data_IF_879363495035
#
_entry.id   IF_879363495035
#
_cell.length_a   1.000
_cell.length_b   1.000
_cell.length_c   1.000
_cell.angle_alpha   90.00
_cell.angle_beta   90.00
_cell.angle_gamma   90.00
#
_symmetry.space_group_name_H-M   'P 1'
#
loop_
_entity.id
_entity.type
_entity.pdbx_description
1 polymer ?
#
# COMPACT_ATOMS: atom_id res chain seq x y z
N UNK A 1 -3.19 -17.69 11.40
CA UNK A 1 -2.28 -17.67 12.20
C UNK A 1 -2.97 -17.06 13.73
N UNK A 2 -3.41 -16.62 14.08
CA UNK A 2 -4.17 -16.67 15.35
C UNK A 2 -4.30 -18.14 15.79
N UNK A 3 -5.12 -18.50 14.63
CA UNK A 3 -5.95 -19.82 15.39
C UNK A 3 -4.92 -21.16 15.55
N UNK A 4 -3.75 -20.74 14.80
CA UNK A 4 -2.43 -22.14 15.19
C UNK A 4 -1.79 -21.79 16.30
N UNK A 5 -1.64 -20.36 16.59
CA UNK A 5 -0.55 -20.09 18.11
C UNK A 5 -1.73 -20.15 18.68
N UNK A 6 -3.12 -20.29 19.33
CA UNK A 6 -3.90 -20.70 20.25
C UNK A 6 -4.51 -22.14 20.76
N UNK A 7 -4.11 -22.82 19.40
CA UNK A 7 -4.02 -24.29 19.80
C UNK A 7 -3.04 -25.06 21.00
N UNK A 8 -1.93 -24.12 20.73
CA UNK A 8 -0.75 -24.82 21.77
C UNK A 8 0.10 -23.58 22.03
N UNK A 9 0.67 -23.02 23.53
CA UNK A 9 1.59 -22.37 23.56
C UNK A 9 2.85 -22.55 23.54
N UNK A 10 3.30 -23.65 22.21
CA UNK A 10 4.47 -23.97 22.31
C UNK A 10 4.80 -23.84 20.80
N UNK A 11 3.40 -23.23 19.88
CA UNK A 11 3.74 -23.08 18.27
C UNK A 11 3.81 -21.66 18.03
N UNK A 12 4.47 -22.02 16.92
CA UNK A 12 5.32 -20.58 16.60
C UNK A 12 4.45 -20.43 15.63
N UNK A 13 4.99 -19.31 14.98
CA UNK A 13 4.31 -18.81 13.24
C UNK A 13 5.73 -18.24 12.59
N UNK A 14 5.95 -19.10 11.27
CA UNK A 14 6.93 -18.77 10.84
C UNK A 14 6.58 -18.02 9.53
N UNK A 15 6.60 -16.63 9.33
CA UNK A 15 6.28 -15.83 7.66
C UNK A 15 7.92 -15.31 7.48
N UNK A 16 7.37 -16.12 6.37
CA UNK A 16 8.98 -15.47 5.30
C UNK A 16 8.14 -15.02 3.79
N UNK A 17 9.22 -14.32 3.25
CA UNK A 17 8.76 -13.35 1.79
C UNK A 17 10.08 -13.04 1.61
N UNK A 18 10.34 -13.05 -0.20
CA UNK A 18 11.33 -12.77 -1.02
C UNK A 18 12.63 -11.91 -0.60
N UNK A 19 11.94 -10.75 -0.48
CA UNK A 19 12.61 -10.39 0.03
C UNK A 19 13.01 -9.74 1.77
N UNK A 20 11.99 -10.32 2.68
CA UNK A 20 12.29 -10.08 4.26
C UNK A 20 11.78 -8.96 4.34
N UNK A 21 11.16 -8.37 3.73
CA UNK A 21 10.91 -6.72 3.74
C UNK A 21 9.61 -6.22 4.58
N UNK A 22 8.83 -5.51 3.62
CA UNK A 22 7.45 -4.68 3.60
C UNK A 22 7.04 -5.76 4.04
N UNK A 23 6.36 -6.69 3.26
CA UNK A 23 4.96 -7.93 3.16
C UNK A 23 5.47 -8.47 4.58
N UNK A 24 6.05 -9.42 4.80
CA UNK A 24 6.41 -10.00 6.01
C UNK A 24 5.81 -8.50 7.76
N UNK A 25 6.35 -7.30 7.31
CA UNK A 25 6.58 -6.29 8.40
C UNK A 25 5.12 -5.85 8.64
N UNK A 26 4.16 -5.82 7.49
CA UNK A 26 2.66 -5.56 7.34
C UNK A 26 1.87 -6.49 8.74
N UNK A 27 2.35 -7.83 7.72
CA UNK A 27 1.75 -9.00 8.72
C UNK A 27 2.24 -9.07 10.20
N UNK A 28 3.36 -8.65 10.60
CA UNK A 28 3.76 -8.72 12.11
C UNK A 28 2.77 -7.38 12.93
N UNK A 29 3.07 -6.37 11.86
CA UNK A 29 2.20 -5.02 12.85
C UNK A 29 0.60 -5.64 12.44
N UNK A 30 0.34 -6.05 11.66
CA UNK A 30 -1.48 -6.35 11.49
C UNK A 30 -1.85 -7.16 12.61
N UNK A 31 -0.50 -8.49 13.05
CA UNK A 31 -0.82 -9.13 13.75
C UNK A 31 -0.54 -8.24 15.54
N UNK A 32 -0.24 -7.69 15.71
CA UNK A 32 0.26 -7.19 17.14
C UNK A 32 -1.42 -6.11 16.99
N UNK A 33 -2.04 -5.74 16.12
CA UNK A 33 -2.89 -5.19 16.48
C UNK A 33 -4.10 -6.42 16.76
N UNK A 34 -4.29 -7.03 15.50
CA UNK A 34 -5.18 -7.85 15.44
C UNK A 34 -4.92 -8.66 17.07
N UNK A 35 -4.43 -8.95 17.86
CA UNK A 35 -4.29 -9.56 18.92
C UNK A 35 -4.31 -8.52 20.63
N UNK A 36 -4.55 -7.22 20.12
CA UNK A 36 -4.45 -6.33 20.81
C UNK A 36 -3.19 -6.17 21.60
N UNK A 37 -2.38 -6.02 21.41
CA UNK A 37 -0.91 -5.61 21.90
C UNK A 37 -0.71 -4.60 21.66
N UNK A 38 -0.95 -3.51 20.61
CA UNK A 38 -1.78 -2.48 20.94
C UNK A 38 -2.77 -2.35 20.21
N UNK A 39 -3.86 -0.96 20.38
CA UNK A 39 -4.61 -0.27 20.02
C UNK A 39 -4.73 0.33 19.21
N UNK A 40 -3.21 0.62 18.86
CA UNK A 40 -2.58 2.02 17.87
C UNK A 40 -1.76 1.35 16.78
N UNK A 41 -1.70 1.57 15.82
CA UNK A 41 -0.45 1.09 14.74
C UNK A 41 0.82 1.82 14.93
N UNK A 42 1.03 2.70 15.23
CA UNK A 42 2.44 3.28 15.60
C UNK A 42 3.24 2.93 16.76
N UNK A 43 2.79 2.64 17.70
CA UNK A 43 3.63 1.53 18.64
C UNK A 43 3.54 0.09 17.91
N UNK A 44 2.99 -0.15 17.07
CA UNK A 44 2.98 -1.63 16.49
C UNK A 44 4.38 -1.54 15.73
N UNK A 45 4.22 -0.40 14.51
CA UNK A 45 5.51 0.00 13.92
C UNK A 45 6.91 0.12 14.27
N UNK A 46 6.86 0.69 15.52
CA UNK A 46 7.76 1.22 16.27
C UNK A 46 8.57 0.45 17.15
N UNK A 47 7.82 -1.19 17.43
CA UNK A 47 8.08 -1.99 17.76
C UNK A 47 8.61 -2.89 16.86
N UNK A 48 8.16 -2.69 15.28
CA UNK A 48 8.69 -3.56 14.34
C UNK A 48 10.60 -3.20 14.06
N UNK A 49 10.27 -1.54 13.78
CA UNK A 49 11.28 -0.96 13.31
C UNK A 49 12.58 -1.10 14.92
N UNK A 50 12.27 -1.09 15.87
CA UNK A 50 13.45 -1.33 17.03
C UNK A 50 13.65 -3.03 16.52
N UNK A 51 13.25 -3.90 16.00
CA UNK A 51 13.47 -5.10 16.17
C UNK A 51 13.78 -5.30 14.54
N UNK A 52 13.89 -4.86 13.95
CA UNK A 52 14.39 -4.97 12.60
C UNK A 52 14.12 -3.20 11.45
N UNK A 53 14.86 -2.79 11.89
CA UNK A 53 15.37 -1.61 11.60
C UNK A 53 15.64 -1.57 9.90
N UNK A 54 14.99 -1.04 9.17
CA UNK A 54 15.16 -0.50 7.79
C UNK A 54 13.99 -1.31 6.90
N UNK A 55 12.65 -1.63 8.15
CA UNK A 55 11.60 -2.75 7.38
C UNK A 55 10.93 -2.14 6.15
N UNK A 56 11.31 -0.97 5.86
CA UNK A 56 10.72 -0.36 4.35
C UNK A 56 9.39 -0.43 4.10
N UNK A 57 8.49 -0.13 5.25
CA UNK A 57 6.85 0.08 5.25
C UNK A 57 6.66 1.53 4.19
N UNK A 58 5.94 1.18 3.02
CA UNK A 58 5.64 2.28 2.27
C UNK A 58 4.12 2.87 3.00
N UNK A 59 3.94 4.26 2.62
CA UNK A 59 2.74 4.71 3.26
C UNK A 59 1.51 3.84 3.15
N UNK A 60 1.18 3.14 2.11
CA UNK A 60 -0.02 1.96 1.90
C UNK A 60 -0.17 1.27 2.65
N UNK A 61 1.44 0.65 2.93
CA UNK A 61 1.81 -0.31 3.89
C UNK A 61 1.47 0.08 5.28
N UNK A 62 1.44 0.97 5.73
CA UNK A 62 1.09 1.95 6.89
C UNK A 62 -0.63 2.11 7.27
N UNK A 63 -1.44 2.78 6.09
CA UNK A 63 -2.59 2.60 6.07
C UNK A 63 -3.37 1.77 6.47
N UNK A 64 -3.02 0.49 5.49
CA UNK A 64 -3.37 -1.29 5.62
C UNK A 64 -3.41 -1.91 7.64
N UNK A 65 -2.20 -1.44 7.99
CA UNK A 65 -2.45 -1.60 9.48
C UNK A 65 -3.05 -1.13 10.02
N UNK A 66 -3.19 0.39 9.69
CA UNK A 66 -4.05 0.92 10.33
C UNK A 66 -5.89 0.34 10.11
N UNK A 67 -6.12 -0.04 8.63
CA UNK A 67 -7.09 -0.73 8.66
C UNK A 67 -7.66 -1.47 9.62
N UNK A 68 -6.30 -2.44 10.05
CA UNK A 68 -6.61 -3.67 10.68
C UNK A 68 -6.83 -3.07 11.82
N UNK A 69 -6.40 -2.23 12.52
CA UNK A 69 -5.95 -1.58 14.28
C UNK A 69 -7.46 -1.30 13.80
N UNK A 70 -8.35 -0.44 13.18
CA UNK A 70 -9.32 -0.06 13.56
C UNK A 70 -10.83 -0.84 13.31
N UNK A 71 -10.78 -2.20 12.54
CA UNK A 71 -11.83 -3.15 12.65
C UNK A 71 -11.41 -4.24 13.92
N UNK A 72 -10.55 -3.93 14.51
CA UNK A 72 -10.44 -4.65 15.70
C UNK A 72 -10.65 -3.65 17.15
N UNK A 73 -10.74 -2.70 16.22
CA UNK A 73 -10.79 -1.48 18.01
C UNK A 73 -11.90 -1.76 18.86
N UNK A 74 -12.25 -1.24 20.14
CA UNK A 74 -13.25 -1.45 20.80
C UNK A 74 -14.98 -0.97 19.93
N UNK A 75 -14.47 0.13 19.46
CA UNK A 75 -15.22 0.17 18.40
C UNK A 75 -15.34 0.02 17.03
N UNK A 76 -15.18 -0.68 16.62
CA UNK A 76 -14.96 -1.76 15.37
C UNK A 76 -15.47 -0.15 13.95
N UNK A 77 -14.88 -0.46 13.37
CA UNK A 77 -15.03 0.51 12.30
C UNK A 77 -14.62 -0.34 11.01
N UNK A 78 -15.67 -1.28 10.01
CA UNK A 78 -15.68 -2.18 9.24
C UNK A 78 -16.10 -1.35 8.21
N UNK A 79 -14.75 -2.15 6.99
CA UNK A 79 -15.67 -1.64 5.50
C UNK A 79 -16.80 -1.36 5.06
N UNK A 80 -17.52 -0.42 4.57
CA UNK A 80 -18.52 -0.62 3.73
C UNK A 80 -18.54 -1.55 2.19
N UNK A 81 -19.55 -1.80 1.27
CA UNK A 81 -19.75 -1.77 0.00
C UNK A 81 -19.72 -1.13 -1.02
N UNK A 82 -20.55 0.10 -0.58
CA UNK A 82 -20.30 1.09 -1.56
C UNK A 82 -19.33 0.67 -2.73
N UNK A 83 -19.42 1.32 -4.06
CA UNK A 83 -18.37 1.40 -4.88
C UNK A 83 -17.53 3.10 -4.49
N UNK A 84 -16.24 3.18 -5.41
CA UNK A 84 -16.11 4.49 -5.41
C UNK A 84 -15.97 4.68 -6.80
N UNK A 85 -16.47 6.06 -7.02
CA UNK A 85 -16.02 6.36 -8.78
C UNK A 85 -14.77 7.38 -8.53
N UNK A 86 -13.87 6.91 -9.21
CA UNK A 86 -12.62 7.72 -9.48
C UNK A 86 -13.04 8.75 -10.65
N UNK A 87 -13.37 9.70 -10.75
CA UNK A 87 -13.29 10.99 -11.48
C UNK A 87 -12.05 11.45 -12.78
N UNK A 88 -11.11 11.93 -11.67
CA UNK A 88 -9.90 12.46 -12.20
C UNK A 88 -8.72 12.36 -11.29
N UNK A 89 -7.38 12.06 -11.61
CA UNK A 89 -6.41 12.31 -11.34
C UNK A 89 -5.90 13.42 -11.47
N UNK A 90 -5.52 14.54 -10.03
CA UNK A 90 -4.70 15.59 -10.56
C UNK A 90 -3.17 14.99 -9.83
N UNK A 91 -2.22 15.78 -10.47
CA UNK A 91 -0.63 15.39 -9.91
C UNK A 91 -0.14 17.05 -10.01
N UNK A 92 0.10 17.56 -8.93
CA UNK A 92 0.72 18.86 -8.39
C UNK A 92 1.79 18.83 -8.07
N UNK A 93 3.15 19.84 -8.16
CA UNK A 93 3.19 20.62 -9.20
C UNK A 93 3.62 18.75 -10.66
N UNK A 94 4.02 19.73 -11.76
CA UNK A 94 4.46 18.91 -12.76
C UNK A 94 5.62 18.34 -12.50
N UNK A 95 6.24 16.65 -11.89
CA UNK A 95 7.44 16.23 -11.68
C UNK A 95 8.52 15.85 -12.76
N UNK A 96 9.63 16.17 -12.62
CA UNK A 96 11.28 16.68 -13.55
C UNK A 96 11.52 14.98 -14.24
N UNK A 97 10.89 13.85 -14.86
CA UNK A 97 11.18 12.70 -15.34
C UNK A 97 12.15 12.23 -16.33
N UNK A 98 11.32 13.50 -17.28
CA UNK A 98 12.04 13.65 -18.71
C UNK A 98 13.97 13.92 -18.46
N UNK A 99 14.66 13.64 -19.65
CA UNK A 99 15.88 13.47 -19.64
C UNK A 99 16.46 15.10 -19.44
N UNK A 100 15.79 16.18 -19.62
CA UNK A 100 15.93 17.17 -19.76
C UNK A 100 15.80 17.92 -18.07
N UNK A 101 15.36 16.67 -16.96
CA UNK A 101 14.72 17.42 -15.58
C UNK A 101 13.40 18.94 -16.04
N UNK A 102 12.56 19.06 -16.96
CA UNK A 102 11.70 20.14 -17.23
C UNK A 102 10.67 19.82 -17.05
N UNK A 103 9.89 18.08 -16.67
CA UNK A 103 8.68 17.70 -16.98
C UNK A 103 8.41 16.11 -17.03
N UNK A 104 7.83 15.77 -17.60
CA UNK A 104 7.20 14.16 -17.78
C UNK A 104 6.44 14.12 -18.62
N UNK A 105 6.13 12.56 -19.30
CA UNK A 105 5.25 12.39 -20.20
C UNK A 105 4.83 11.38 -19.33
N UNK A 106 3.75 11.20 -18.61
CA UNK A 106 3.11 10.25 -17.63
C UNK A 106 1.78 10.12 -18.13
N UNK A 107 1.58 8.21 -17.53
CA UNK A 107 0.01 7.45 -17.51
C UNK A 107 -0.11 7.16 -16.87
N UNK A 108 -1.06 6.77 -15.99
CA UNK A 108 -1.97 6.23 -15.17
C UNK A 108 -2.79 4.77 -15.37
N UNK A 109 -2.42 4.17 -14.11
CA UNK A 109 -3.19 2.78 -14.24
C UNK A 109 -3.69 2.51 -13.03
N UNK A 110 -4.77 2.09 -13.21
CA UNK A 110 -5.51 1.63 -12.17
C UNK A 110 -6.14 0.31 -11.89
N UNK A 111 -5.81 -0.55 -10.69
CA UNK A 111 -5.39 -1.57 -10.93
C UNK A 111 -6.92 -2.24 -9.35
N UNK A 112 -7.50 -3.05 -9.43
CA UNK A 112 -8.25 -3.75 -7.94
C UNK A 112 -7.29 -4.95 -7.71
N UNK A 113 -6.91 -5.21 -6.65
CA UNK A 113 -6.03 -6.17 -6.23
C UNK A 113 -4.55 -5.74 -7.11
N UNK A 114 -4.29 -6.99 -7.76
CA UNK A 114 -3.15 -7.47 -8.48
C UNK A 114 -3.77 -7.09 -10.10
N UNK A 115 -5.04 -6.94 -10.35
CA UNK A 115 -6.04 -7.10 -11.47
C UNK A 115 -6.14 -5.55 -12.27
N UNK A 116 -4.84 -5.32 -13.35
CA UNK A 116 -5.28 -3.87 -13.92
C UNK A 116 -6.51 -3.66 -14.55
N UNK A 117 -7.89 -2.86 -13.94
CA UNK A 117 -8.91 -2.48 -14.58
C UNK A 117 -8.64 -1.84 -15.98
N UNK A 118 -8.00 -0.43 -15.89
CA UNK A 118 -8.08 0.90 -16.18
C UNK A 118 -6.14 0.73 -16.81
N UNK A 119 -6.30 1.77 -18.03
CA UNK A 119 -5.10 2.57 -17.99
C UNK A 119 -5.17 3.68 -19.19
N UNK A 120 -4.48 4.69 -18.89
CA UNK A 120 -4.32 6.07 -19.99
C UNK A 120 -3.49 5.79 -20.78
N UNK A 121 -2.36 4.97 -20.74
CA UNK A 121 -1.39 4.67 -21.53
C UNK A 121 -1.68 4.42 -22.79
N UNK A 122 -0.60 5.07 -23.48
CA UNK A 122 -1.10 4.99 -25.42
C UNK A 122 0.03 4.76 -26.07
N UNK A 123 0.34 4.31 -27.24
CA UNK A 123 1.24 4.55 -27.88
C UNK A 123 2.53 6.13 -27.92
N UNK A 124 3.37 5.20 -27.61
CA UNK A 124 4.66 6.64 -27.55
C UNK A 124 3.91 7.96 -27.93
N UNK A 125 4.10 8.21 -29.30
CA UNK A 125 3.72 9.16 -30.07
C UNK A 125 2.68 9.96 -29.52
N UNK A 126 1.53 9.02 -29.27
CA UNK A 126 0.00 9.78 -28.65
C UNK A 126 0.09 10.18 -27.51
N UNK A 127 1.21 9.84 -26.44
CA UNK A 127 1.55 10.34 -25.10
C UNK A 127 1.92 11.83 -24.96
N UNK A 128 1.27 12.64 -23.96
CA UNK A 128 1.31 13.89 -24.27
C UNK A 128 2.45 14.50 -23.38
N UNK A 129 3.63 14.71 -23.74
CA UNK A 129 4.68 15.49 -22.72
C UNK A 129 3.85 17.02 -21.74
N UNK A 130 4.50 16.67 -20.69
CA UNK A 130 3.84 17.92 -19.72
C UNK A 130 5.44 18.69 -19.51
N UNK A 131 5.38 19.89 -19.41
CA UNK A 131 6.56 20.99 -18.82
C UNK A 131 6.13 21.40 -17.27
N UNK A 132 7.15 21.95 -16.44
CA UNK A 132 6.65 22.44 -15.39
C UNK A 132 5.98 23.65 -15.15
N UNK A 133 6.00 24.02 -16.32
CA UNK A 133 5.11 25.93 -16.49
C UNK A 133 4.09 25.34 -16.46
N UNK A 134 3.33 23.60 -16.80
CA UNK A 134 2.04 23.86 -16.87
C UNK A 134 1.52 23.60 -15.52
N UNK A 135 2.26 23.42 -14.41
CA UNK A 135 1.55 23.68 -13.29
C UNK A 135 1.12 22.32 -12.36
N UNK A 136 0.12 21.24 -13.28
CA UNK A 136 -0.27 20.45 -13.04
C UNK A 136 -0.42 19.30 -13.98
N UNK A 137 -0.78 18.19 -14.32
CA UNK A 137 -0.94 16.82 -14.99
C UNK A 137 -2.62 16.26 -14.48
N UNK A 138 -3.64 16.54 -15.55
CA UNK A 138 -4.74 15.71 -14.92
C UNK A 138 -5.29 14.72 -15.59
N UNK A 139 -5.76 13.74 -15.66
CA UNK A 139 -6.35 12.48 -16.27
C UNK A 139 -7.75 12.39 -15.84
N UNK A 140 -8.54 12.31 -16.67
CA UNK A 140 -10.07 12.11 -16.62
C UNK A 140 -9.96 10.56 -16.66
N UNK A 141 -10.67 9.86 -15.41
CA UNK A 141 -10.57 8.65 -15.40
C UNK A 141 -11.74 8.01 -15.28
N UNK A 142 -12.81 8.92 -14.77
CA UNK A 142 -14.34 7.95 -14.99
C UNK A 142 -14.22 7.01 -14.47
N UNK A 143 -13.94 6.36 -13.50
CA UNK A 143 -13.22 4.46 -13.54
C UNK A 143 -14.30 4.51 -12.11
N UNK A 144 -15.55 3.40 -11.56
CA UNK A 144 -15.68 2.72 -11.03
C UNK A 144 -15.21 1.58 -10.63
N UNK A 145 -14.53 1.49 -8.97
CA UNK A 145 -13.86 0.89 -8.31
C UNK A 145 -14.52 0.23 -6.88
N UNK A 146 -14.04 -1.04 -6.59
CA UNK A 146 -14.28 -1.76 -5.10
C UNK A 146 -13.52 -2.34 -4.71
N UNK A 147 -13.14 -2.21 -3.34
CA UNK A 147 -12.19 -3.27 -2.58
C UNK A 147 -11.20 -2.71 -2.49
N UNK A 148 -9.62 -2.95 -3.04
CA UNK A 148 -8.45 -2.78 -2.50
C UNK A 148 -7.94 -2.49 -4.15
N UNK A 149 -7.94 -0.55 -4.03
CA UNK A 149 -7.65 -0.13 -5.15
C UNK A 149 -5.94 0.38 -5.10
N UNK A 150 -5.25 0.41 -6.20
CA UNK A 150 -4.16 0.93 -6.50
C UNK A 150 -4.27 2.21 -8.02
N UNK A 151 -3.81 2.63 -7.33
CA UNK A 151 -3.61 4.38 -8.10
C UNK A 151 -1.91 4.74 -8.78
N UNK A 152 -1.82 4.29 -9.81
CA UNK A 152 0.11 4.19 -10.03
C UNK A 152 0.11 5.11 -11.64
N UNK A 153 1.27 6.06 -11.45
CA UNK A 153 1.89 6.93 -12.83
C UNK A 153 2.99 6.64 -12.61
N UNK A 154 3.18 6.67 -14.21
CA UNK A 154 4.42 6.55 -14.38
C UNK A 154 5.21 7.13 -16.12
N UNK A 155 5.95 7.56 -16.06
CA UNK A 155 6.88 8.49 -17.06
C UNK A 155 7.23 7.69 -18.43
N UNK A 156 6.53 7.53 -19.30
CA UNK A 156 7.13 6.86 -20.53
C UNK A 156 8.01 7.39 -21.37
N UNK A 157 9.38 6.86 -21.27
CA UNK A 157 10.23 7.00 -22.05
C UNK A 157 10.60 6.15 -23.30
N UNK A 158 10.82 7.01 -24.86
CA UNK A 158 11.33 6.38 -25.50
C UNK A 158 13.30 6.81 -25.53
N UNK A 159 13.87 5.01 -26.06
CA UNK A 159 15.50 5.28 -26.16
C UNK A 159 15.52 4.67 -27.47
N UNK A 160 16.44 4.60 -28.18
CA UNK A 160 17.68 4.90 -29.23
C UNK A 160 18.02 3.17 -28.59
N UNK A 161 17.76 1.96 -29.53
CA UNK A 161 18.46 0.61 -28.53
C UNK A 161 19.77 0.55 -29.32
N UNK A 162 19.99 -0.44 -29.47
CA UNK A 162 21.69 -0.92 -29.61
C UNK A 162 21.44 -1.27 -31.32
N UNK A 163 20.31 -1.61 -32.46
CA UNK A 163 19.93 -1.78 -33.29
C UNK A 163 19.49 -0.22 -34.05
N UNK A 164 19.48 0.86 -33.57
CA UNK A 164 18.55 1.41 -33.80
C UNK A 164 17.22 1.67 -33.75
N UNK A 165 16.60 0.31 -33.35
CA UNK A 165 15.01 0.33 -32.94
C UNK A 165 15.07 1.35 -31.89
N UNK A 166 13.53 1.61 -31.75
CA UNK A 166 13.28 2.80 -30.60
C UNK A 166 12.75 1.52 -29.73
N UNK A 167 13.43 1.76 -28.17
CA UNK A 167 12.62 0.63 -27.09
C UNK A 167 11.83 1.86 -26.29
N UNK A 168 10.52 1.74 -26.06
CA UNK A 168 9.85 2.24 -25.20
C UNK A 168 10.18 0.85 -24.06
N UNK A 169 10.09 2.33 -22.65
CA UNK A 169 9.85 2.10 -21.44
C UNK A 169 9.22 2.79 -20.85
N UNK A 170 9.00 2.62 -19.11
CA UNK A 170 8.43 3.35 -18.54
C UNK A 170 9.26 3.33 -17.10
N UNK A 171 9.46 4.25 -16.07
CA UNK A 171 9.69 4.72 -14.81
C UNK A 171 8.45 5.17 -13.73
N UNK A 172 8.00 4.61 -12.53
CA UNK A 172 6.73 4.83 -12.21
C UNK A 172 7.21 6.36 -11.28
N UNK A 173 6.37 7.38 -11.40
CA UNK A 173 6.49 8.16 -10.54
C UNK A 173 6.26 8.24 -8.71
N UNK A 174 4.71 7.41 -8.64
CA UNK A 174 4.36 7.20 -7.53
C UNK A 174 3.14 5.82 -7.75
N UNK A 175 2.85 5.75 -6.62
CA UNK A 175 1.59 4.43 -6.10
C UNK A 175 0.75 4.92 -5.08
N UNK A 176 -0.29 5.02 -4.96
CA UNK A 176 -1.25 5.02 -3.97
C UNK A 176 -1.88 3.79 -4.12
N UNK A 177 -1.99 3.28 -2.70
CA UNK A 177 -3.23 2.06 -2.53
C UNK A 177 -4.26 2.59 -1.31
N UNK A 178 -5.35 1.99 -0.94
CA UNK A 178 -6.33 2.31 -0.40
C UNK A 178 -7.65 0.99 -0.71
N UNK A 179 -8.52 1.25 0.75
CA UNK A 179 -9.81 0.11 0.46
C UNK A 179 -10.97 1.26 0.18
N UNK A 180 -11.72 0.68 -0.56
CA UNK A 180 -12.55 1.82 -0.76
C UNK A 180 -13.85 2.20 0.36
N UNK A 181 -14.05 0.87 1.25
CA UNK A 181 -14.78 0.92 2.02
C UNK A 181 -14.25 1.57 2.98
N UNK A 182 -13.66 2.00 3.40
CA UNK A 182 -12.64 3.26 4.48
C UNK A 182 -13.13 4.54 3.61
N UNK A 183 -13.29 4.68 2.49
CA UNK A 183 -13.60 6.28 2.58
C UNK A 183 -15.06 6.37 3.07
N UNK A 184 -15.13 7.74 3.76
CA UNK A 184 -16.51 7.95 4.21
C UNK A 184 -17.46 8.46 2.81
N UNK A 185 -18.67 7.99 2.78
CA UNK A 185 -20.02 8.03 2.45
C UNK A 185 -19.50 10.13 2.01
N UNK A 186 -19.89 10.81 0.74
CA UNK A 186 -19.65 12.06 0.86
C UNK A 186 -18.52 12.75 0.76
N UNK A 187 -17.02 11.71 0.89
CA UNK A 187 -15.86 12.40 0.73
C UNK A 187 -15.89 12.52 -1.39
N UNK A 188 -15.25 13.15 -1.07
CA UNK A 188 -15.33 14.00 -2.82
C UNK A 188 -13.96 14.53 -3.34
N UNK A 189 -12.67 13.76 -2.44
CA UNK A 189 -11.41 14.76 -2.75
C UNK A 189 -10.64 13.46 -1.48
N UNK A 190 -9.62 12.97 -2.44
CA UNK A 190 -8.59 12.02 -1.26
C UNK A 190 -7.11 12.83 -1.55
N UNK A 191 -6.51 13.61 -1.23
CA UNK A 191 -4.98 14.28 -1.37
C UNK A 191 -4.05 13.60 -0.23
N UNK A 192 -2.74 13.07 -1.04
CA UNK A 192 -2.09 12.65 -1.03
C UNK A 192 -0.58 13.22 -1.43
N UNK A 193 -0.01 13.82 -0.11
CA UNK A 193 1.24 14.79 -0.89
C UNK A 193 2.17 13.55 -0.20
N UNK A 194 3.52 13.94 -0.76
CA UNK A 194 4.79 13.54 -1.03
C UNK A 194 5.18 12.24 -0.38
N UNK A 195 5.30 12.89 0.98
CA UNK A 195 5.38 11.34 2.51
C UNK A 195 4.34 10.19 2.15
N UNK A 196 3.47 10.47 1.60
CA UNK A 196 1.96 9.76 1.69
C UNK A 196 1.66 8.74 0.72
N UNK A 197 2.92 8.72 -0.23
CA UNK A 197 2.75 8.38 -1.71
C UNK A 197 3.98 7.28 -2.05
N UNK A 198 3.89 5.96 -2.38
CA UNK A 198 4.88 4.70 -2.97
C UNK A 198 5.46 4.89 -3.90
N UNK A 199 6.71 4.10 -3.70
CA UNK A 199 7.08 3.49 -5.03
C UNK A 199 7.88 4.88 -5.68
N UNK A 200 7.80 5.88 -5.38
CA UNK A 200 8.67 7.29 -5.39
C UNK A 200 10.26 6.96 -5.87
N UNK A 201 10.84 7.67 -6.82
CA UNK A 201 12.14 7.50 -7.46
C UNK A 201 12.55 8.18 -6.42
N UNK A 202 14.10 9.18 -6.55
CA UNK A 202 15.15 10.22 -6.64
C UNK A 202 14.64 11.30 -5.87
N UNK A 203 14.76 12.06 -4.87
CA UNK A 203 13.91 13.11 -4.62
C UNK A 203 13.77 14.58 -5.77
N UNK A 204 14.81 14.23 -6.09
CA UNK A 204 14.93 15.74 -7.25
C UNK A 204 14.26 15.69 -7.70
N UNK A 205 13.36 14.57 -8.36
CA UNK A 205 12.58 14.35 -9.65
C UNK A 205 11.46 15.41 -9.10
N UNK A 206 11.17 15.63 -8.22
CA UNK A 206 9.65 15.70 -7.69
C UNK A 206 9.99 17.77 -7.20
N UNK A 207 8.82 17.98 -7.67
CA UNK A 207 9.19 19.76 -6.76
C UNK A 207 8.39 19.51 -5.62
N UNK A 208 9.21 20.88 -5.03
CA UNK A 208 8.39 21.29 -3.41
C UNK A 208 6.84 21.25 -3.58
N UNK A 209 6.29 20.63 -2.41
CA UNK A 209 4.87 20.43 -2.38
C UNK A 209 4.26 19.90 -3.10
N UNK A 210 5.21 18.76 -3.78
CA UNK A 210 4.60 17.67 -4.88
C UNK A 210 3.61 17.04 -4.18
N UNK A 211 2.19 17.14 -4.12
CA UNK A 211 0.81 16.44 -4.21
C UNK A 211 0.14 15.35 -5.03
N UNK A 212 -0.87 14.71 -4.92
CA UNK A 212 -1.93 13.97 -5.64
C UNK A 212 -2.90 14.35 -5.55
N UNK A 213 -4.21 14.64 -5.86
CA UNK A 213 -5.90 14.74 -5.56
C UNK A 213 -6.22 13.14 -6.33
N UNK A 214 -7.62 12.57 -5.86
CA UNK A 214 -8.02 11.80 -6.49
C UNK A 214 -9.73 12.44 -5.87
N UNK A 215 -10.13 12.87 -7.41
CA UNK A 215 -11.31 13.24 -7.50
C UNK A 215 -12.46 12.42 -7.23
N UNK A 216 -13.40 11.88 -6.01
CA UNK A 216 -13.74 10.87 -6.15
C UNK A 216 -14.93 11.05 -5.84
N UNK A 217 -16.43 10.10 -5.41
CA UNK A 217 -17.68 9.73 -5.30
C UNK A 217 -17.56 8.46 -4.70
N UNK A 218 -18.48 8.57 -3.63
CA UNK A 218 -19.07 6.92 -2.83
C UNK A 218 -20.52 6.81 -3.13
N UNK A 219 -20.73 6.01 -4.03
CA UNK A 219 -22.01 5.75 -4.83
C UNK A 219 -23.25 5.62 -3.60
N UNK A 220 -24.24 5.08 -3.99
CA UNK A 220 -25.63 5.68 -2.92
C UNK A 220 -25.70 3.94 -2.35
N UNK A 221 -25.27 3.03 -3.67
CA UNK A 221 -26.01 2.15 -3.25
C UNK A 221 -24.73 0.49 -3.03
N UNK A 222 -25.02 -0.19 -2.28
CA UNK A 222 -24.13 -0.85 -1.94
C UNK A 222 -24.05 -1.82 -3.33
N UNK A 223 -23.14 -2.56 -3.43
CA UNK A 223 -22.81 -3.54 -4.85
C UNK A 223 -22.93 -4.66 -4.41
N UNK A 224 -23.30 -5.91 -5.00
CA UNK A 224 -23.47 -6.89 -4.56
C UNK A 224 -21.51 -7.38 -4.24
N UNK A 225 -21.43 -8.28 -3.21
CA UNK A 225 -20.15 -8.95 -2.49
C UNK A 225 -20.00 -9.90 -3.48
N UNK A 226 -19.27 -10.50 -4.53
CA UNK A 226 -18.69 -11.72 -5.13
C UNK A 226 -18.06 -12.90 -3.74
N UNK A 227 -17.69 -12.30 -2.90
CA UNK A 227 -16.97 -13.66 -1.63
C UNK A 227 -17.73 -12.86 -0.67
N UNK A 228 -18.09 -13.05 0.68
CA UNK A 228 -17.90 -12.38 2.15
C UNK A 228 -16.61 -12.45 2.57
N UNK A 229 -16.04 -10.86 2.70
CA UNK A 229 -14.94 -10.91 3.19
C UNK A 229 -14.64 -11.90 4.79
N UNK A 230 -13.94 -12.14 5.55
CA UNK A 230 -13.43 -12.53 6.57
C UNK A 230 -13.50 -11.68 7.91
N UNK A 231 -13.99 -10.54 7.74
CA UNK A 231 -14.74 -9.85 9.13
C UNK A 231 -15.63 -10.03 9.03
N UNK A 232 -16.62 -10.62 8.45
CA UNK A 232 -18.70 -10.43 8.01
C UNK A 232 -18.80 -12.08 8.86
N UNK A 233 -17.96 -13.00 8.47
CA UNK A 233 -18.31 -14.16 9.01
C UNK A 233 -18.17 -14.75 10.67
N UNK A 234 -17.18 -14.07 11.39
CA UNK A 234 -16.56 -14.12 12.75
C UNK A 234 -16.78 -13.15 13.53
N UNK A 235 -17.88 -13.40 14.50
CA UNK A 235 -18.04 -12.03 15.09
C UNK A 235 -16.98 -11.76 15.98
N UNK A 236 -15.89 -10.04 15.68
CA UNK A 236 -15.22 -9.75 16.88
C UNK A 236 -15.46 -9.70 18.24
N UNK A 237 -16.30 -9.90 18.59
CA UNK A 237 -16.74 -10.08 20.24
C UNK A 237 -16.38 -11.23 20.89
N UNK A 238 -16.01 -12.22 19.98
CA UNK A 238 -15.78 -13.40 20.48
C UNK A 238 -13.88 -13.71 20.61
N UNK A 239 -13.56 -13.00 19.86
CA UNK A 239 -11.65 -12.67 19.96
C UNK A 239 -11.53 -11.67 21.01
N UNK A 240 -11.22 -12.87 22.34
CA UNK A 240 -10.30 -12.59 23.45
C UNK A 240 -8.92 -13.13 22.90
N UNK A 241 -8.33 -12.28 21.72
CA UNK A 241 -7.15 -12.77 21.72
C UNK A 241 -6.11 -11.44 22.74
N UNK A 242 -5.87 -12.11 23.55
CA UNK A 242 -5.06 -11.39 24.84
C UNK A 242 -3.24 -11.33 23.81
N UNK A 243 -3.41 -10.11 24.22
CA UNK A 243 -1.89 -10.02 23.63
C UNK A 243 -0.53 -10.87 24.51
N UNK A 244 -1.02 -11.55 25.88
CA UNK A 244 -0.07 -12.33 26.15
C UNK A 244 0.00 -13.61 25.34
N UNK A 245 -0.84 -13.86 24.39
CA UNK A 245 -0.41 -15.27 23.33
C UNK A 245 0.68 -14.61 22.54
N UNK A 246 1.04 -13.05 22.42
CA UNK A 246 2.58 -13.11 21.41
C UNK A 246 3.61 -12.75 22.13
N UNK A 247 3.43 -13.05 23.99
CA UNK A 247 4.06 -13.15 24.91
C UNK A 247 4.52 -14.53 25.63
N UNK A 248 5.73 -14.78 25.96
CA UNK A 248 6.51 -15.78 26.71
C UNK A 248 6.71 -15.32 28.02
N UNK A 249 5.88 -16.93 28.89
CA UNK A 249 6.47 -16.41 30.42
C UNK A 249 7.85 -15.75 30.42
N UNK A 250 7.73 -14.97 31.10
CA UNK A 250 9.33 -13.77 31.49
C UNK A 250 8.90 -12.36 30.44
N UNK A 251 7.95 -12.14 29.99
CA UNK A 251 7.27 -10.79 29.27
C UNK A 251 8.32 -10.76 27.82
N UNK A 252 9.08 -11.54 27.33
CA UNK A 252 9.64 -11.70 26.07
C UNK A 252 8.52 -12.65 24.98
N UNK A 253 8.24 -11.08 24.33
CA UNK A 253 7.68 -11.43 22.49
C UNK A 253 7.32 -13.18 22.10
N UNK A 254 6.54 -14.18 22.08
CA UNK A 254 6.48 -15.39 21.66
C UNK A 254 5.99 -15.23 20.64
N UNK A 255 5.04 -14.53 20.35
CA UNK A 255 4.83 -15.21 19.00
C UNK A 255 5.50 -14.45 17.36
N UNK A 256 6.64 -13.95 17.88
CA UNK A 256 7.83 -13.53 16.71
C UNK A 256 8.90 -14.19 17.20
N UNK A 257 9.42 -15.44 17.38
CA UNK A 257 10.26 -16.23 17.23
C UNK A 257 11.10 -16.23 15.60
N UNK A 258 10.27 -14.73 14.95
CA UNK A 258 10.59 -14.94 14.03
C UNK A 258 12.00 -13.64 13.70
N UNK A 259 12.64 -13.15 14.58
CA UNK A 259 13.76 -11.88 14.35
C UNK A 259 14.86 -13.02 14.47
N UNK A 260 14.71 -13.57 14.84
CA UNK A 260 16.70 -14.52 15.30
C UNK A 260 17.16 -15.30 13.45
N UNK A 261 16.01 -16.43 13.63
CA UNK A 261 15.88 -17.37 12.73
C UNK A 261 16.58 -16.89 11.40
N UNK A 262 16.28 -15.21 11.06
CA UNK A 262 16.54 -14.87 9.70
C UNK A 262 18.20 -14.33 9.83
N UNK A 263 18.90 -13.77 10.93
CA UNK A 263 20.30 -13.47 11.15
C UNK A 263 21.30 -14.86 10.96
N UNK A 264 20.81 -15.89 11.54
CA UNK A 264 21.48 -17.07 11.95
C UNK A 264 20.97 -17.97 10.34
N UNK A 265 20.14 -17.79 9.43
CA UNK A 265 19.98 -18.73 8.65
C UNK A 265 20.73 -17.84 7.04
N UNK A 266 20.55 -16.15 7.31
CA UNK A 266 21.46 -15.70 6.25
C UNK A 266 23.36 -15.59 6.00
N UNK A 267 23.68 -15.45 7.67
CA UNK A 267 24.80 -15.88 7.76
C UNK A 267 25.71 -17.06 7.93
N UNK A 268 24.91 -18.24 7.08
CA UNK A 268 25.43 -19.50 7.06
C UNK A 268 25.24 -19.96 5.87
N UNK A 269 25.19 -19.26 4.97
CA UNK A 269 25.64 -19.68 3.14
C UNK A 269 27.06 -19.33 3.62
N UNK A 270 28.39 -20.10 3.39
CA UNK A 270 29.37 -20.17 2.71
C UNK A 270 29.26 -19.50 1.20
N UNK A 271 29.78 -18.41 0.99
CA UNK A 271 30.17 -18.52 -0.88
C UNK A 271 30.92 -19.46 -1.68
N UNK A 272 29.94 -20.20 -1.92
CA UNK A 272 30.78 -21.11 -3.25
C UNK A 272 29.54 -20.39 -4.68
#
# INVERSE_FOLDING_TARGET
MHNWLKQNPKNVCVITCSDGRAPSGVLVCAMFCFCHLFNNPIPAMQLLSAKRPGSGLWPSHRRYIGYVCSMVSEKPSLPHSKPLVIKALTVSPVPCFNKQRSGCRPFCDVLIGETKIFTTAQEYERMREHRVQEGKVVFPLGVSVQGDVVVSVYHMRSTIGGRLQAKVSNTQIFQIQFHTGFIAPGTTMLKFNKPELDACDSPEKYPQLFHVILDVEVEGVDKQKDLTPPWEQEPMEGRTASGVMLLKPAGRLAAVYLLCILELWVRQRPMI
#
